data_IF_097395331195
#
_entry.id   IF_097395331195
#
_cell.length_a   1.000
_cell.length_b   1.000
_cell.length_c   1.000
_cell.angle_alpha   90.00
_cell.angle_beta   90.00
_cell.angle_gamma   90.00
#
_symmetry.space_group_name_H-M   'P 1'
#
loop_
_entity.id
_entity.type
_entity.pdbx_description
1 polymer ?
#
# COMPACT_ATOMS: atom_id res chain seq x y z
N UNK A 1 21.27 53.10 -35.20
CA UNK A 1 21.85 51.89 -34.54
C UNK A 1 21.53 51.52 -33.31
N UNK A 2 20.93 50.94 -33.35
CA UNK A 2 19.92 50.53 -31.97
C UNK A 2 20.46 48.91 -31.35
N UNK A 3 21.18 48.71 -30.58
CA UNK A 3 22.02 47.36 -29.91
C UNK A 3 20.88 46.24 -29.63
N UNK A 4 20.99 45.39 -30.21
CA UNK A 4 19.78 44.57 -29.03
C UNK A 4 20.36 43.54 -28.27
N UNK A 5 19.43 43.37 -27.04
CA UNK A 5 19.86 42.76 -25.79
C UNK A 5 20.23 41.77 -25.60
N UNK A 6 21.39 41.63 -24.83
CA UNK A 6 21.60 39.85 -24.76
C UNK A 6 20.85 38.79 -24.30
N UNK A 7 20.83 37.90 -25.36
CA UNK A 7 19.93 36.48 -25.19
C UNK A 7 20.32 35.41 -23.60
N UNK A 8 19.09 35.89 -22.75
CA UNK A 8 19.10 35.05 -21.55
C UNK A 8 19.85 33.50 -21.55
N UNK A 9 20.38 33.40 -20.53
CA UNK A 9 21.18 31.95 -20.50
C UNK A 9 20.19 30.64 -20.66
N UNK A 10 20.27 29.80 -21.75
CA UNK A 10 19.55 28.74 -21.89
C UNK A 10 19.31 27.71 -20.58
N UNK A 11 18.28 27.95 -20.10
CA UNK A 11 18.06 26.93 -18.81
C UNK A 11 18.55 25.14 -19.29
N UNK A 12 19.22 24.68 -18.79
CA UNK A 12 19.90 23.52 -18.76
C UNK A 12 19.23 22.41 -18.48
N UNK A 13 18.95 21.23 -18.70
CA UNK A 13 17.59 20.20 -18.15
C UNK A 13 18.05 19.39 -16.68
N UNK A 14 18.90 20.40 -15.84
CA UNK A 14 19.48 19.83 -14.49
C UNK A 14 18.65 19.58 -13.23
N UNK A 15 17.06 19.71 -13.79
CA UNK A 15 15.98 19.63 -12.64
C UNK A 15 15.18 18.11 -12.38
N UNK A 16 15.98 16.90 -13.25
CA UNK A 16 15.86 15.28 -13.05
C UNK A 16 16.67 14.89 -12.62
N UNK A 17 18.05 15.32 -12.36
CA UNK A 17 19.10 14.84 -11.51
C UNK A 17 18.77 14.87 -9.81
N UNK A 18 17.88 15.71 -9.66
CA UNK A 18 17.70 16.21 -8.02
C UNK A 18 16.59 15.17 -7.39
N UNK A 19 15.83 14.29 -8.08
CA UNK A 19 14.87 13.57 -7.05
C UNK A 19 15.48 12.72 -7.03
N UNK A 20 15.90 11.80 -7.25
CA UNK A 20 16.48 10.23 -7.47
C UNK A 20 17.86 10.77 -6.51
N UNK A 21 18.28 11.15 -7.06
CA UNK A 21 19.84 11.53 -5.91
C UNK A 21 19.42 11.42 -4.18
N UNK A 22 18.10 11.85 -3.64
CA UNK A 22 17.95 11.86 -2.24
C UNK A 22 17.46 10.20 -1.82
N UNK A 23 17.39 9.16 -2.84
CA UNK A 23 16.51 8.32 -2.35
C UNK A 23 17.80 6.95 -2.27
N UNK A 24 17.74 6.53 -1.05
CA UNK A 24 18.62 5.64 -0.84
C UNK A 24 18.62 4.14 -2.34
N UNK A 25 20.22 3.76 -2.62
CA UNK A 25 20.02 2.70 -3.77
C UNK A 25 19.07 1.70 -4.36
N UNK A 26 18.78 1.18 -2.67
CA UNK A 26 17.52 0.16 -2.48
C UNK A 26 15.90 0.66 -3.06
N UNK A 27 15.85 1.76 -2.50
CA UNK A 27 14.45 2.48 -2.78
C UNK A 27 14.19 2.92 -4.39
N UNK A 28 15.60 3.32 -4.57
CA UNK A 28 15.45 3.52 -6.45
C UNK A 28 14.95 2.00 -6.82
N UNK A 29 15.32 1.11 -6.91
CA UNK A 29 15.08 -0.03 -7.58
C UNK A 29 14.39 -1.15 -6.58
N UNK A 30 13.22 -0.54 -5.91
CA UNK A 30 12.58 -1.20 -5.23
C UNK A 30 11.47 -2.49 -6.20
N UNK A 31 10.87 -1.73 -6.90
CA UNK A 31 10.08 -2.58 -8.16
C UNK A 31 11.27 -3.67 -8.69
N UNK A 32 12.52 -3.47 -8.70
CA UNK A 32 13.55 -4.66 -9.37
C UNK A 32 13.87 -5.46 -7.96
N UNK A 33 14.04 -5.20 -7.12
CA UNK A 33 14.02 -6.33 -5.90
C UNK A 33 12.32 -6.43 -6.14
N UNK A 34 11.39 -6.62 -5.94
CA UNK A 34 9.93 -6.77 -6.05
C UNK A 34 10.34 -8.17 -6.91
N UNK A 35 10.51 -7.52 -8.01
CA UNK A 35 10.12 -8.13 -9.32
C UNK A 35 11.05 -9.75 -9.24
N UNK A 36 12.40 -9.34 -8.57
CA UNK A 36 13.45 -10.61 -8.23
C UNK A 36 12.86 -11.63 -7.25
N UNK A 37 12.17 -11.09 -5.63
CA UNK A 37 12.16 -11.41 -5.05
C UNK A 37 10.89 -12.54 -5.48
N UNK A 38 9.67 -12.03 -5.82
CA UNK A 38 8.62 -12.47 -6.68
C UNK A 38 9.14 -14.05 -7.51
N UNK A 39 9.81 -13.55 -8.32
CA UNK A 39 10.51 -14.57 -8.96
C UNK A 39 11.75 -15.76 -8.31
N UNK A 40 12.33 -15.66 -7.43
CA UNK A 40 12.94 -15.85 -7.18
C UNK A 40 12.00 -16.96 -5.92
N UNK A 41 10.64 -16.56 -5.67
CA UNK A 41 9.92 -17.43 -4.28
C UNK A 41 9.39 -18.17 -5.23
N UNK A 42 8.81 -17.99 -6.67
CA UNK A 42 8.18 -18.74 -7.56
C UNK A 42 9.24 -19.96 -7.68
N UNK A 43 10.01 -19.80 -8.11
CA UNK A 43 11.35 -20.40 -8.41
C UNK A 43 11.61 -21.94 -7.21
N UNK A 44 11.45 -21.05 -6.16
CA UNK A 44 11.75 -21.95 -5.15
C UNK A 44 10.86 -22.76 -4.72
N UNK A 45 9.38 -22.21 -5.16
CA UNK A 45 8.14 -23.49 -4.82
C UNK A 45 8.00 -23.87 -5.89
N UNK A 46 8.50 -24.12 -6.82
CA UNK A 46 8.76 -25.13 -7.82
C UNK A 46 9.88 -26.21 -7.91
N UNK A 47 10.76 -25.56 -7.50
CA UNK A 47 12.21 -26.29 -7.40
C UNK A 47 12.73 -27.10 -6.25
N UNK A 48 11.87 -27.25 -5.14
CA UNK A 48 11.79 -27.62 -3.51
C UNK A 48 10.68 -28.15 -3.39
N UNK A 49 10.37 -29.43 -3.82
CA UNK A 49 9.61 -30.53 -3.87
C UNK A 49 8.93 -30.36 -1.80
N UNK A 50 7.84 -30.03 -1.10
CA UNK A 50 7.55 -30.37 -0.04
C UNK A 50 7.71 -28.65 0.77
N UNK A 51 8.43 -27.94 -0.15
CA UNK A 51 8.92 -26.68 1.04
C UNK A 51 7.29 -26.15 1.19
N UNK A 52 6.43 -26.09 0.44
CA UNK A 52 4.46 -25.55 1.29
C UNK A 52 4.48 -26.18 2.38
N UNK A 53 4.80 -27.46 1.87
CA UNK A 53 4.18 -28.38 3.40
C UNK A 53 5.12 -28.33 4.38
N UNK A 54 6.15 -27.63 4.59
CA UNK A 54 7.22 -27.60 5.76
C UNK A 54 6.77 -26.20 5.97
N UNK A 55 6.60 -25.07 4.62
CA UNK A 55 6.05 -23.68 5.54
C UNK A 55 5.25 -23.72 6.45
N UNK A 56 4.05 -24.58 5.91
CA UNK A 56 2.63 -25.01 6.48
C UNK A 56 3.00 -25.11 8.01
N UNK A 57 4.23 -26.48 8.01
CA UNK A 57 3.86 -26.89 8.95
C UNK A 57 4.24 -26.06 10.40
N UNK A 58 5.00 -24.62 10.19
CA UNK A 58 5.36 -24.08 11.37
C UNK A 58 4.28 -23.20 11.28
N UNK A 59 3.02 -23.24 12.12
CA UNK A 59 2.14 -22.84 11.75
C UNK A 59 1.36 -22.24 13.22
N UNK A 60 1.31 -21.73 13.77
CA UNK A 60 0.53 -20.94 15.25
C UNK A 60 -0.89 -20.67 15.19
N UNK A 61 -1.99 -21.53 15.41
CA UNK A 61 -3.25 -21.08 15.56
C UNK A 61 -3.78 -20.40 14.12
N UNK A 62 -3.21 -21.48 13.15
CA UNK A 62 -3.43 -20.70 11.73
C UNK A 62 -2.63 -19.84 11.22
N UNK A 63 -1.64 -19.15 11.59
CA UNK A 63 -0.66 -18.49 11.50
C UNK A 63 0.24 -18.54 11.09
N UNK A 64 0.87 -19.04 9.55
CA UNK A 64 2.08 -19.21 9.56
C UNK A 64 3.12 -18.54 10.19
N UNK A 65 4.22 -18.69 10.78
CA UNK A 65 5.03 -18.11 11.60
C UNK A 65 6.42 -17.11 10.86
N UNK A 66 6.92 -18.29 9.53
CA UNK A 66 7.43 -17.15 8.35
C UNK A 66 6.95 -15.60 8.43
N UNK A 67 5.73 -15.76 7.75
CA UNK A 67 5.01 -14.75 6.83
C UNK A 67 4.87 -13.77 8.35
N UNK A 68 4.02 -14.38 9.58
CA UNK A 68 4.08 -13.44 10.47
C UNK A 68 5.53 -12.58 10.92
N UNK A 69 6.34 -13.40 10.75
CA UNK A 69 7.77 -12.92 11.85
C UNK A 69 7.99 -11.66 10.35
N UNK A 70 7.72 -11.98 8.72
CA UNK A 70 8.21 -11.16 7.85
C UNK A 70 7.67 -9.64 7.67
N UNK A 71 6.33 -9.83 8.30
CA UNK A 71 5.15 -9.13 8.33
C UNK A 71 5.62 -7.75 9.11
N UNK A 72 6.16 -8.74 10.83
CA UNK A 72 6.01 -8.17 12.23
C UNK A 72 7.66 -7.08 11.61
N UNK A 73 8.22 -7.49 10.82
CA UNK A 73 9.75 -7.15 10.78
C UNK A 73 9.69 -5.52 9.89
N UNK A 74 9.10 -6.02 8.81
CA UNK A 74 8.47 -5.35 7.69
C UNK A 74 7.81 -4.02 8.27
N UNK A 75 6.83 -4.15 8.72
CA UNK A 75 5.75 -3.13 9.87
C UNK A 75 6.56 -2.06 10.15
N UNK A 76 7.65 -2.80 11.72
CA UNK A 76 7.88 -1.76 12.91
C UNK A 76 8.65 -0.79 12.08
N UNK A 77 9.62 -0.97 11.49
CA UNK A 77 10.68 -0.27 11.11
C UNK A 77 9.69 1.42 10.21
N UNK A 78 8.90 0.80 9.42
CA UNK A 78 7.71 1.52 9.01
C UNK A 78 6.79 2.82 10.27
N UNK A 79 6.41 1.92 10.80
CA UNK A 79 5.45 3.06 12.08
C UNK A 79 6.56 3.25 13.19
N UNK A 80 7.34 2.72 13.29
CA UNK A 80 8.76 3.73 13.97
C UNK A 80 9.23 4.59 13.29
N UNK A 81 8.89 5.13 11.83
CA UNK A 81 9.26 6.45 10.85
C UNK A 81 7.98 7.28 11.23
N UNK A 82 6.51 7.15 11.69
CA UNK A 82 5.71 7.82 11.72
C UNK A 82 5.47 8.97 12.55
N UNK A 83 5.08 10.40 12.14
CA UNK A 83 5.29 11.49 13.46
C UNK A 83 3.93 11.52 13.65
N UNK A 84 4.02 10.79 14.83
CA UNK A 84 2.63 11.08 15.49
C UNK A 84 2.12 12.47 16.42
N UNK A 85 3.32 12.89 16.80
CA UNK A 85 3.05 14.66 16.87
C UNK A 85 2.94 15.62 15.97
N UNK A 86 2.79 15.42 14.74
CA UNK A 86 3.12 16.07 13.65
C UNK A 86 1.34 15.99 13.43
N UNK A 87 0.81 15.31 13.73
CA UNK A 87 -0.71 14.96 13.29
C UNK A 87 -2.09 16.54 12.94
N UNK A 88 -1.56 17.34 14.58
CA UNK A 88 -1.72 17.92 14.36
C UNK A 88 -1.44 19.36 13.01
N UNK A 89 -0.14 19.37 12.61
CA UNK A 89 0.26 20.45 12.15
C UNK A 89 -0.76 19.92 10.29
N UNK A 90 -1.22 18.53 9.80
CA UNK A 90 -1.61 18.59 8.71
C UNK A 90 -3.19 18.84 8.91
N UNK A 91 -3.83 18.67 10.08
CA UNK A 91 -5.19 19.21 10.62
C UNK A 91 -5.45 20.62 9.96
N UNK A 92 -4.10 21.73 9.50
CA UNK A 92 -4.11 22.71 9.02
C UNK A 92 -4.90 23.33 7.65
N UNK A 93 -4.10 21.77 6.83
CA UNK A 93 -5.32 21.71 5.49
C UNK A 93 -6.50 20.36 5.63
N UNK A 94 -7.57 21.55 5.80
CA UNK A 94 -8.70 20.78 5.80
C UNK A 94 -9.18 19.87 5.01
N UNK A 95 -8.80 20.17 3.74
CA UNK A 95 -9.15 19.67 2.26
C UNK A 95 -8.78 18.56 2.01
N UNK A 96 -7.42 18.47 2.52
CA UNK A 96 -6.72 17.28 1.69
C UNK A 96 -7.03 16.15 2.66
N UNK A 97 -6.98 16.97 4.42
CA UNK A 97 -7.66 15.74 5.23
C UNK A 97 -8.78 15.26 4.90
N UNK A 98 -10.12 16.03 4.80
CA UNK A 98 -11.43 15.06 4.51
C UNK A 98 -11.36 14.58 3.33
N UNK A 99 -10.74 15.28 2.43
CA UNK A 99 -10.75 14.17 0.90
C UNK A 99 -10.00 12.93 1.16
N UNK A 100 -8.37 12.68 2.06
CA UNK A 100 -7.91 11.85 1.85
C UNK A 100 -8.77 10.46 3.06
N UNK A 101 -9.65 11.13 4.22
CA UNK A 101 -10.22 10.39 4.60
C UNK A 101 -11.47 9.62 3.62
N UNK A 102 -12.21 10.73 3.19
CA UNK A 102 -13.23 10.24 2.13
C UNK A 102 -12.72 8.97 1.10
N UNK A 103 -11.61 9.38 0.61
CA UNK A 103 -11.13 8.67 -0.59
C UNK A 103 -10.41 7.58 -0.65
N UNK A 104 -10.11 7.39 0.84
CA UNK A 104 -9.27 6.06 1.66
C UNK A 104 -10.84 5.18 2.02
N UNK A 105 -11.87 5.44 2.77
CA UNK A 105 -11.83 5.17 3.72
C UNK A 105 -13.38 4.80 3.68
N UNK A 106 -13.99 5.57 2.39
CA UNK A 106 -15.36 5.43 1.59
C UNK A 106 -15.55 4.95 0.20
N UNK A 107 -14.86 6.02 -0.62
CA UNK A 107 -14.83 5.54 -2.12
C UNK A 107 -13.59 4.31 -2.10
N UNK A 108 -12.23 4.10 -2.00
CA UNK A 108 -11.86 3.29 -1.97
C UNK A 108 -12.35 1.72 -1.64
N UNK A 109 -12.79 1.38 -0.51
CA UNK A 109 -13.75 0.24 -0.43
C UNK A 109 -15.03 -0.10 -1.01
N UNK A 110 -15.70 0.75 -1.19
CA UNK A 110 -16.71 0.77 -2.40
C UNK A 110 -16.31 0.71 -3.81
N UNK A 111 -15.34 1.50 -4.09
CA UNK A 111 -14.94 0.79 -5.75
C UNK A 111 -14.00 -0.40 -5.82
N UNK A 112 -13.58 -0.79 -4.64
CA UNK A 112 -13.34 -2.59 -4.87
C UNK A 112 -14.13 -3.30 -4.67
N UNK A 113 -15.19 -2.96 -4.04
CA UNK A 113 -15.86 -3.89 -3.71
C UNK A 113 -17.08 -4.00 -4.70
N UNK A 114 -17.13 -2.61 -5.81
CA UNK A 114 -18.08 -2.97 -6.80
C UNK A 114 -17.51 -3.65 -7.94
N UNK A 115 -15.99 -3.75 -8.43
CA UNK A 115 -15.35 -3.58 -9.08
C UNK A 115 -14.62 -5.44 -9.04
N UNK A 116 -14.53 -5.76 -7.61
CA UNK A 116 -14.99 -7.05 -7.31
C UNK A 116 -16.27 -7.97 -7.82
N UNK A 117 -17.51 -7.41 -7.40
CA UNK A 117 -18.71 -7.67 -8.17
C UNK A 117 -18.61 -7.88 -9.45
N UNK A 118 -18.61 -6.88 -10.13
CA UNK A 118 -18.39 -6.74 -11.59
C UNK A 118 -17.50 -7.84 -12.19
N UNK A 119 -16.41 -7.88 -12.15
CA UNK A 119 -15.65 -8.84 -12.84
C UNK A 119 -15.30 -10.23 -11.93
N UNK A 120 -15.47 -10.68 -10.76
CA UNK A 120 -15.96 -12.09 -9.81
C UNK A 120 -16.77 -12.43 -9.51
N UNK A 121 -18.23 -12.32 -10.36
CA UNK A 121 -19.49 -12.97 -9.86
C UNK A 121 -19.39 -14.22 -9.68
N UNK A 122 -18.72 -15.17 -10.28
CA UNK A 122 -18.55 -16.46 -10.06
C UNK A 122 -17.53 -17.28 -9.35
N UNK A 123 -16.82 -16.04 -8.64
CA UNK A 123 -15.62 -16.64 -7.90
C UNK A 123 -15.38 -16.18 -6.37
N UNK A 124 -16.76 -16.51 -5.55
CA UNK A 124 -16.24 -15.87 -4.43
C UNK A 124 -15.47 -15.35 -3.47
N UNK A 125 -14.44 -16.86 -3.78
CA UNK A 125 -13.35 -16.37 -2.83
C UNK A 125 -12.28 -15.03 -3.44
N UNK A 126 -12.29 -15.18 -4.44
CA UNK A 126 -10.90 -13.83 -5.08
C UNK A 126 -12.18 -12.73 -4.81
N UNK A 127 -13.38 -12.99 -5.36
CA UNK A 127 -14.09 -11.77 -4.84
C UNK A 127 -13.76 -10.94 -3.21
N UNK A 128 -13.90 -11.91 -2.51
CA UNK A 128 -13.77 -11.78 -0.72
C UNK A 128 -12.01 -11.03 -0.81
N UNK A 129 -11.24 -11.99 -1.67
CA UNK A 129 -9.99 -11.57 -1.02
C UNK A 129 -9.94 -10.01 -1.69
N UNK A 130 -10.28 -9.85 -2.95
CA UNK A 130 -9.95 -8.46 -3.05
C UNK A 130 -10.96 -7.17 -2.43
N UNK A 131 -11.80 -7.83 -1.84
CA UNK A 131 -12.48 -6.81 -1.06
C UNK A 131 -11.81 -6.67 0.33
N UNK A 132 -10.93 -7.38 1.12
CA UNK A 132 -10.48 -6.99 1.75
C UNK A 132 -9.04 -6.77 1.95
N UNK A 133 -8.52 -6.40 0.43
CA UNK A 133 -7.38 -5.72 -0.44
C UNK A 133 -8.03 -4.74 -0.09
N UNK A 134 -9.09 -4.35 -0.48
CA UNK A 134 -9.74 -2.74 -0.42
C UNK A 134 -9.87 -1.84 0.81
N UNK A 135 -10.19 -2.89 2.01
CA UNK A 135 -9.95 -2.67 3.28
C UNK A 135 -8.87 -2.39 3.51
N UNK A 136 -7.67 -2.77 3.15
CA UNK A 136 -6.80 -2.48 3.63
C UNK A 136 -5.43 -1.43 3.09
N UNK A 137 -5.41 0.20 3.66
CA UNK A 137 -4.85 1.03 2.96
C UNK A 137 -2.91 1.21 2.90
N UNK A 138 -2.35 1.63 1.82
CA UNK A 138 -1.01 1.74 1.98
C UNK A 138 -0.60 2.70 2.90
N UNK A 139 0.46 1.90 4.05
CA UNK A 139 1.23 2.42 4.92
C UNK A 139 2.76 2.22 5.05
N UNK A 140 2.99 1.25 4.06
CA UNK A 140 4.22 1.48 3.67
C UNK A 140 4.78 2.35 2.36
N UNK A 141 4.80 1.82 1.14
CA UNK A 141 5.01 1.88 -0.07
C UNK A 141 4.64 3.53 -0.63
N UNK A 142 3.58 3.49 -0.19
CA UNK A 142 2.94 4.87 -0.77
C UNK A 142 4.31 6.17 -0.79
N UNK A 143 4.73 5.72 0.28
CA UNK A 143 5.74 7.27 1.22
C UNK A 143 6.94 6.79 -0.51
N UNK A 144 7.48 5.85 -0.75
CA UNK A 144 8.57 5.86 -1.67
C UNK A 144 7.71 6.34 -3.19
N UNK A 145 6.26 6.09 -3.71
CA UNK A 145 5.93 6.62 -4.86
C UNK A 145 5.40 7.55 -4.45
N UNK A 146 5.56 8.35 -3.74
CA UNK A 146 4.72 9.83 -2.86
C UNK A 146 6.07 10.48 -3.40
N UNK A 147 7.50 10.23 -3.09
CA UNK A 147 8.49 10.96 -3.34
C UNK A 147 9.50 10.99 -4.95
N UNK A 148 9.16 9.47 -5.32
CA UNK A 148 9.32 9.71 -6.47
C UNK A 148 8.16 10.10 -7.54
N UNK A 149 7.55 10.93 -7.31
CA UNK A 149 6.36 11.41 -8.26
C UNK A 149 6.38 13.29 -6.98
N UNK A 150 7.45 13.09 -6.87
CA UNK A 150 7.95 14.87 -5.75
C UNK A 150 6.15 15.37 -4.92
N UNK A 151 5.69 13.92 -4.78
CA UNK A 151 4.67 15.03 -3.26
C UNK A 151 5.11 15.45 -2.18
N UNK A 152 4.00 15.76 -1.46
CA UNK A 152 4.48 16.19 -0.09
C UNK A 152 4.61 15.47 1.13
N UNK A 153 6.18 14.96 1.10
CA UNK A 153 6.37 14.16 2.12
C UNK A 153 5.95 14.05 3.44
N UNK A 154 5.48 15.30 3.74
CA UNK A 154 5.36 15.48 5.72
C UNK A 154 3.72 15.38 5.60
N UNK A 155 2.62 15.53 4.26
CA UNK A 155 1.24 15.25 4.67
C UNK A 155 0.95 13.76 4.48
N UNK A 156 1.92 12.96 3.35
CA UNK A 156 2.36 11.65 3.13
C UNK A 156 2.43 10.69 4.45
N UNK A 157 3.49 11.39 5.54
CA UNK A 157 4.04 10.47 6.44
C UNK A 157 2.95 11.04 7.50
N UNK A 158 1.90 12.08 7.55
CA UNK A 158 0.76 11.92 8.34
C UNK A 158 -0.92 11.57 8.05
N UNK A 159 -0.55 11.44 6.60
CA UNK A 159 -1.99 10.27 5.67
C UNK A 159 -1.66 8.97 5.99
N UNK A 160 -0.06 8.52 6.29
CA UNK A 160 -0.14 7.36 6.72
C UNK A 160 -0.79 6.92 7.78
N UNK A 161 0.39 8.00 8.95
CA UNK A 161 -0.30 7.46 10.39
C UNK A 161 -2.01 7.80 10.66
N UNK A 162 -2.79 8.22 9.93
CA UNK A 162 -3.96 8.89 10.23
C UNK A 162 -3.93 6.90 9.57
N UNK A 163 -3.93 6.60 8.32
CA UNK A 163 -4.25 5.21 7.80
C UNK A 163 -4.06 4.16 8.86
N UNK A 164 -2.93 4.27 9.18
CA UNK A 164 -2.62 3.14 10.49
C UNK A 164 -3.34 3.14 11.51
N UNK A 165 -3.93 4.01 12.47
CA UNK A 165 -4.57 4.00 13.27
C UNK A 165 -6.02 3.89 12.44
N UNK A 166 -6.50 4.45 11.67
CA UNK A 166 -7.99 3.81 11.29
C UNK A 166 -7.94 2.36 10.47
N UNK A 167 -6.90 1.83 10.25
CA UNK A 167 -6.76 0.77 9.71
C UNK A 167 -7.02 -0.45 11.07
N UNK A 168 -6.73 0.17 12.12
CA UNK A 168 -6.54 -0.64 13.13
C UNK A 168 -7.96 -1.12 13.81
N UNK A 169 -8.59 0.33 13.89
CA UNK A 169 -10.13 0.44 14.57
C UNK A 169 -10.67 0.23 13.18
N UNK A 170 -10.89 0.48 11.91
CA UNK A 170 -12.05 0.67 11.00
C UNK A 170 -12.35 -0.75 10.19
N UNK A 171 -10.66 -1.57 10.07
CA UNK A 171 -10.75 -2.55 9.42
C UNK A 171 -12.26 -3.56 9.91
N UNK A 172 -12.35 -4.07 10.84
CA UNK A 172 -13.33 -5.34 11.06
C UNK A 172 -14.39 -5.03 11.25
N UNK A 173 -14.84 -3.48 11.12
CA UNK A 173 -16.04 -2.80 11.18
C UNK A 173 -16.69 -2.91 9.23
N UNK A 174 -15.79 -2.58 8.76
CA UNK A 174 -15.62 -2.31 7.38
C UNK A 174 -15.78 -3.85 6.31
N UNK A 175 -15.10 -4.68 7.22
CA UNK A 175 -15.33 -5.90 6.62
C UNK A 175 -16.41 -6.71 6.69
N UNK A 176 -16.99 -6.38 8.12
CA UNK A 176 -18.27 -6.50 8.28
C UNK A 176 -19.50 -5.92 7.42
N UNK A 177 -19.59 -4.80 7.38
CA UNK A 177 -19.82 -4.25 6.79
C UNK A 177 -20.13 -4.90 5.02
N UNK A 178 -19.23 -4.78 4.14
CA UNK A 178 -18.68 -5.30 2.75
C UNK A 178 -18.87 -6.92 2.20
N UNK A 179 -18.36 -7.52 3.71
CA UNK A 179 -18.83 -9.12 3.49
C UNK A 179 -20.01 -9.46 3.94
N UNK A 180 -20.37 -8.93 4.39
CA UNK A 180 -21.92 -9.49 5.26
C UNK A 180 -22.99 -8.76 5.24
N UNK A 181 -22.90 -7.24 5.66
CA UNK A 181 -24.11 -6.81 5.48
C UNK A 181 -24.82 -5.91 3.83
N UNK A 182 -23.80 -5.70 3.51
CA UNK A 182 -24.31 -5.18 2.38
C UNK A 182 -24.02 -5.84 1.11
N UNK A 183 -23.91 -7.21 0.95
CA UNK A 183 -24.22 -7.91 -0.19
C UNK A 183 -25.35 -9.06 0.46
N UNK A 184 -25.73 -8.79 1.78
CA UNK A 184 -26.97 -9.27 1.84
C UNK A 184 -28.20 -8.69 2.07
N UNK A 185 -27.75 -7.29 2.16
CA UNK A 185 -28.83 -6.12 1.91
C UNK A 185 -29.30 -5.96 0.24
N UNK A 186 -28.49 -6.11 -0.59
CA UNK A 186 -28.43 -5.96 -2.01
C UNK A 186 -28.82 -6.73 -2.73
N UNK A 187 -28.73 -8.14 -1.97
CA UNK A 187 -29.70 -9.55 -2.98
C UNK A 187 -28.58 -10.31 -3.36
N UNK A 188 -27.26 -10.11 -3.08
CA UNK A 188 -25.99 -10.05 -3.98
C UNK A 188 -25.55 -11.60 -3.57
N UNK A 189 -25.92 -12.45 -2.31
CA UNK A 189 -25.17 -13.81 -1.94
C UNK A 189 -26.00 -14.57 -2.40
N UNK A 190 -25.24 -15.36 -3.14
CA UNK A 190 -26.38 -16.90 -3.65
C UNK A 190 -26.50 -18.27 -2.02
N UNK A 191 -27.32 -17.46 -1.14
CA UNK A 191 -27.15 -17.74 0.14
C UNK A 191 -26.46 -18.45 1.34
N UNK A 192 -25.23 -18.52 0.60
CA UNK A 192 -24.42 -18.85 1.58
C UNK A 192 -23.24 -17.87 2.31
N UNK A 193 -23.94 -17.81 3.56
CA UNK A 193 -23.28 -16.66 4.73
C UNK A 193 -21.50 -17.68 4.77
N UNK A 194 -20.73 -16.79 4.38
CA UNK A 194 -19.34 -16.86 4.47
C UNK A 194 -19.33 -16.92 6.31
N UNK A 195 -18.59 -18.09 6.59
CA UNK A 195 -18.98 -18.31 8.24
C UNK A 195 -17.61 -17.49 8.23
N UNK A 196 -17.26 -15.92 8.41
CA UNK A 196 -16.27 -15.19 8.51
C UNK A 196 -16.33 -14.49 10.19
N UNK A 197 -15.62 -14.69 10.55
CA UNK A 197 -15.60 -14.31 12.10
C UNK A 197 -15.16 -12.85 12.37
N UNK A 198 -15.94 -11.67 11.94
CA UNK A 198 -15.38 -10.28 11.75
C UNK A 198 -14.89 -9.91 13.34
N UNK A 199 -14.68 -11.14 14.08
CA UNK A 199 -13.94 -10.75 15.62
C UNK A 199 -12.47 -11.03 15.31
N UNK A 200 -12.46 -12.17 14.32
CA UNK A 200 -11.62 -12.81 14.04
C UNK A 200 -10.17 -12.21 13.04
N UNK A 201 -10.73 -11.44 12.42
CA UNK A 201 -10.27 -10.51 11.21
C UNK A 201 -10.25 -9.38 12.54
N UNK A 202 -10.85 -8.51 12.55
CA UNK A 202 -10.21 -7.81 13.68
C UNK A 202 -9.08 -7.91 14.78
N UNK A 203 -8.61 -9.30 14.97
CA UNK A 203 -7.79 -9.76 15.90
C UNK A 203 -6.78 -9.80 15.11
N UNK A 204 -6.79 -10.38 13.64
CA UNK A 204 -5.82 -10.61 13.18
C UNK A 204 -4.91 -8.95 12.75
N UNK A 205 -5.53 -8.43 12.08
CA UNK A 205 -5.72 -6.69 12.45
C UNK A 205 -4.73 -5.94 13.19
N UNK A 206 -5.45 -6.69 14.36
CA UNK A 206 -4.92 -5.94 15.66
C UNK A 206 -3.30 -6.60 16.07
N UNK A 207 -2.96 -7.63 15.51
CA UNK A 207 -1.80 -8.56 15.66
C UNK A 207 -0.58 -8.15 14.90
N UNK A 208 -1.18 -7.73 13.35
CA UNK A 208 -0.32 -8.03 12.08
C UNK A 208 -0.22 -6.14 12.02
N UNK A 209 -0.67 -5.68 12.85
CA UNK A 209 -0.86 -4.29 12.26
C UNK A 209 -0.94 -3.58 13.74
N UNK A 210 -1.56 -3.55 14.90
CA UNK A 210 -2.20 -3.20 16.19
C UNK A 210 -0.56 -3.25 16.86
N UNK A 211 -0.21 -4.38 16.65
CA UNK A 211 1.27 -4.70 17.68
C UNK A 211 2.42 -3.93 17.70
N UNK A 212 2.69 -3.39 16.03
CA UNK A 212 3.68 -3.05 15.45
C UNK A 212 3.41 -1.66 15.52
N UNK A 213 2.04 -0.80 15.05
CA UNK A 213 1.73 0.40 15.33
C UNK A 213 1.84 0.60 16.53
N UNK A 214 1.62 0.09 17.97
CA UNK A 214 2.33 0.13 19.15
C UNK A 214 3.68 0.27 19.70
N UNK A 215 4.58 -1.00 19.22
CA UNK A 215 5.64 -0.92 19.38
C UNK A 215 6.92 -0.06 18.80
N UNK A 216 6.29 0.57 17.25
CA UNK A 216 6.80 1.98 16.82
C UNK A 216 6.52 3.27 17.56
N UNK A 217 5.22 3.18 17.91
CA UNK A 217 4.59 4.56 18.82
C UNK A 217 5.56 4.34 19.90
N UNK A 218 5.62 3.54 20.61
CA UNK A 218 6.56 3.37 21.60
C UNK A 218 7.63 3.64 21.50
N UNK A 219 8.34 3.19 20.72
CA UNK A 219 9.52 3.47 20.21
C UNK A 219 10.59 4.54 19.69
N UNK A 220 9.51 5.13 19.22
CA UNK A 220 9.79 6.81 18.77
C UNK A 220 9.41 7.56 20.17
N UNK A 221 8.71 7.48 20.73
CA UNK A 221 8.28 8.02 22.43
C UNK A 221 9.51 8.10 23.00
N UNK A 222 10.15 6.76 23.15
CA UNK A 222 11.09 6.36 23.86
C UNK A 222 12.13 6.84 23.72
N UNK A 223 12.66 6.50 21.99
CA UNK A 223 13.66 6.54 21.50
C UNK A 223 14.18 8.65 21.88
N UNK A 224 13.21 9.37 21.56
CA UNK A 224 13.27 10.84 21.00
C UNK A 224 13.85 11.45 22.35
N UNK A 225 12.97 10.49 23.61
CA UNK A 225 13.40 11.17 24.76
C UNK A 225 14.90 11.24 24.93
N UNK A 226 15.51 9.53 25.22
CA UNK A 226 16.60 9.25 25.18
C UNK A 226 18.20 9.79 24.11
N UNK A 227 17.56 9.82 22.89
CA UNK A 227 18.46 10.31 22.03
C UNK A 227 18.12 11.83 21.20
N UNK A 228 17.41 12.47 21.70
CA UNK A 228 16.45 13.82 21.28
C UNK A 228 16.44 12.81 20.01
N UNK A 229 15.16 14.34 18.93
CA UNK A 229 14.64 14.04 18.22
C UNK A 229 15.64 13.42 16.88
N UNK A 230 16.83 14.82 16.77
CA UNK A 230 17.80 14.56 15.76
C UNK A 230 18.45 13.48 15.77
N UNK A 231 18.98 12.88 17.44
CA UNK A 231 19.98 11.64 17.51
C UNK A 231 18.50 10.60 16.63
N UNK A 232 17.40 10.12 16.96
CA UNK A 232 16.47 9.40 16.83
C UNK A 232 16.35 9.17 15.37
N UNK A 233 16.00 10.60 14.48
CA UNK A 233 15.80 10.52 12.85
C UNK A 233 17.16 9.93 12.43
N UNK A 234 18.59 10.67 12.69
CA UNK A 234 19.77 10.55 12.33
C UNK A 234 20.65 9.12 12.63
N UNK A 235 20.29 9.05 13.83
CA UNK A 235 21.13 7.14 14.17
C UNK A 235 20.36 6.39 14.34
N UNK A 236 18.78 6.56 14.31
CA UNK A 236 18.15 5.19 15.16
C UNK A 236 17.54 4.45 13.69
N UNK A 237 16.88 5.28 13.10
CA UNK A 237 16.33 5.27 12.22
C UNK A 237 16.84 4.96 10.89
N UNK A 238 18.10 4.91 10.63
CA UNK A 238 18.22 4.67 9.45
C UNK A 238 19.52 3.40 9.88
N UNK A 239 19.43 2.63 10.96
CA UNK A 239 19.69 1.14 11.32
C UNK A 239 18.49 -0.08 11.36
N UNK A 240 17.21 0.68 11.52
CA UNK A 240 16.06 -0.07 11.64
C UNK A 240 15.71 -0.13 10.13
N UNK A 241 15.51 1.11 9.26
CA UNK A 241 14.87 1.41 8.15
C UNK A 241 15.15 0.37 7.08
N UNK A 242 16.29 -0.49 6.60
CA UNK A 242 16.91 -0.96 6.05
C UNK A 242 15.59 -2.68 6.36
N UNK A 243 15.74 -2.85 7.36
CA UNK A 243 14.72 -3.76 7.67
C UNK A 243 13.50 -3.96 7.70
N UNK A 244 12.65 -2.65 7.12
CA UNK A 244 11.73 -2.71 6.32
C UNK A 244 11.41 -3.49 5.06
N UNK A 245 12.57 -3.50 3.96
CA UNK A 245 12.88 -3.58 2.90
C UNK A 245 13.34 -5.49 3.16
N UNK A 246 14.04 -5.70 4.02
CA UNK A 246 14.29 -6.95 4.21
C UNK A 246 12.73 -7.96 4.76
N UNK A 247 12.19 -7.62 5.36
CA UNK A 247 10.68 -8.22 6.08
C UNK A 247 10.12 -8.01 4.82
N UNK A 248 10.12 -7.31 3.70
CA UNK A 248 9.09 -7.21 2.53
C UNK A 248 9.74 -7.90 1.45
N UNK A 249 10.77 -8.13 1.46
CA UNK A 249 11.45 -8.69 0.58
C UNK A 249 11.41 -10.53 0.66
N UNK A 250 11.49 -10.85 1.76
CA UNK A 250 11.22 -12.22 2.67
C UNK A 250 10.18 -12.60 2.72
N UNK A 251 9.25 -11.80 2.87
CA UNK A 251 7.21 -12.34 2.80
C UNK A 251 6.95 -12.24 1.99
N UNK A 252 7.39 -11.55 0.76
CA UNK A 252 6.82 -11.88 -0.93
C UNK A 252 8.04 -12.89 -0.99
N UNK A 253 9.03 -13.73 -1.11
CA UNK A 253 9.36 -14.79 -1.35
C UNK A 253 8.73 -16.03 -0.96
N UNK A 254 8.58 -15.84 0.39
CA UNK A 254 7.31 -17.14 1.05
C UNK A 254 6.26 -17.16 0.63
N UNK A 255 5.37 -15.84 0.07
CA UNK A 255 4.34 -16.14 -0.24
C UNK A 255 4.12 -16.40 -1.48
N UNK A 256 5.39 -16.47 -3.00
CA UNK A 256 5.49 -16.66 -3.81
C UNK A 256 5.80 -18.19 -4.02
N UNK A 257 6.63 -18.53 -2.76
CA UNK A 257 7.24 -19.80 -3.15
C UNK A 257 5.54 -20.79 -2.57
N UNK A 258 4.95 -20.50 -1.24
CA UNK A 258 4.01 -21.20 -0.99
C UNK A 258 2.64 -21.46 -2.26
N UNK A 259 2.31 -20.04 -2.83
CA UNK A 259 1.00 -20.05 -4.11
C UNK A 259 1.59 -20.69 -5.04
N UNK A 260 3.00 -20.52 -5.32
CA UNK A 260 3.62 -20.54 -6.78
C UNK A 260 3.31 -21.75 -7.55
N UNK A 261 2.57 -22.56 -7.03
CA UNK A 261 2.55 -23.90 -7.76
C UNK A 261 0.44 -23.56 -8.21
N UNK A 262 -0.21 -22.58 -7.38
CA UNK A 262 -1.28 -22.06 -8.10
C UNK A 262 -1.25 -20.93 -9.26
N UNK A 263 -0.69 -19.83 -8.91
CA UNK A 263 -0.23 -18.89 -9.77
C UNK A 263 -0.03 -19.70 -11.09
N UNK A 264 1.00 -20.26 -11.10
CA UNK A 264 1.66 -20.93 -12.33
C UNK A 264 0.30 -22.04 -13.21
N UNK A 265 -0.27 -22.63 -12.25
CA UNK A 265 -1.28 -23.43 -13.03
C UNK A 265 -2.41 -23.16 -12.70
N UNK A 266 -2.83 -21.65 -12.39
CA UNK A 266 -4.14 -21.12 -12.46
C UNK A 266 -4.31 -19.72 -13.23
N UNK A 267 -3.25 -19.42 -14.47
CA UNK A 267 -3.15 -18.03 -15.50
C UNK A 267 -4.11 -17.71 -15.39
N UNK A 268 -5.21 -18.27 -15.93
CA UNK A 268 -6.84 -17.41 -16.84
C UNK A 268 -7.23 -16.45 -15.05
N UNK A 269 -7.33 -17.04 -13.81
CA UNK A 269 -7.77 -16.88 -12.21
C UNK A 269 -6.80 -15.81 -12.03
N UNK A 270 -5.33 -15.47 -12.15
CA UNK A 270 -4.38 -14.63 -12.24
C UNK A 270 -5.08 -13.22 -12.82
N UNK A 271 -4.88 -13.74 -14.35
CA UNK A 271 -5.65 -12.86 -15.00
C UNK A 271 -6.89 -11.85 -14.49
N UNK A 272 -7.79 -12.60 -14.37
CA UNK A 272 -9.08 -12.44 -13.80
C UNK A 272 -9.51 -11.30 -12.33
N UNK A 273 -8.39 -11.85 -11.64
CA UNK A 273 -7.90 -10.85 -10.33
C UNK A 273 -7.28 -9.51 -10.94
N UNK A 274 -6.42 -9.54 -11.89
CA UNK A 274 -5.60 -8.23 -12.30
C UNK A 274 -6.58 -7.29 -12.96
N UNK A 275 -7.76 -7.97 -13.45
CA UNK A 275 -8.90 -6.33 -14.63
C UNK A 275 -9.01 -5.55 -13.28
N UNK A 276 -9.99 -6.53 -12.32
CA UNK A 276 -10.27 -5.47 -10.98
C UNK A 276 -9.38 -4.28 -10.66
N UNK A 277 -7.98 -4.96 -10.36
CA UNK A 277 -6.94 -3.98 -9.74
C UNK A 277 -6.57 -3.28 -10.97
N UNK A 278 -6.26 -3.54 -12.01
CA UNK A 278 -6.14 -2.57 -12.57
C UNK A 278 -6.80 -1.57 -12.68
N UNK A 279 -8.21 -1.64 -12.81
CA UNK A 279 -9.16 -0.70 -13.08
C UNK A 279 -9.23 -0.20 -11.61
N UNK A 280 -9.31 -0.56 -10.26
CA UNK A 280 -9.31 0.16 -9.47
C UNK A 280 -8.29 0.76 -9.05
N UNK A 281 -6.77 0.90 -9.40
CA UNK A 281 -5.27 1.82 -9.33
C UNK A 281 -6.00 3.07 -10.52
N UNK A 282 -5.95 2.94 -11.84
CA UNK A 282 -6.69 3.46 -12.39
C UNK A 282 -7.49 4.56 -11.86
N UNK A 283 -9.04 3.93 -11.65
CA UNK A 283 -10.09 5.03 -11.13
C UNK A 283 -9.68 5.60 -9.76
N UNK A 284 -9.11 5.15 -8.49
CA UNK A 284 -8.79 5.58 -7.86
C UNK A 284 -7.35 6.78 -7.78
N UNK A 285 -6.43 6.57 -8.32
CA UNK A 285 -5.23 7.78 -8.95
C UNK A 285 -5.95 8.87 -9.75
N UNK A 286 -6.29 8.40 -10.97
CA UNK A 286 -6.89 9.60 -11.96
C UNK A 286 -8.04 10.18 -10.81
N UNK A 287 -8.83 9.64 -10.21
CA UNK A 287 -10.19 10.14 -9.55
C UNK A 287 -9.69 11.01 -8.39
N UNK A 288 -8.72 10.71 -7.67
CA UNK A 288 -8.02 11.43 -6.30
C UNK A 288 -7.23 12.71 -7.02
N UNK A 289 -6.41 12.29 -7.95
CA UNK A 289 -5.58 13.48 -8.81
C UNK A 289 -6.73 14.55 -9.56
N UNK A 290 -7.63 13.65 -10.13
CA UNK A 290 -8.79 15.15 -10.73
C UNK A 290 -9.49 15.41 -9.60
N UNK A 291 -10.06 15.10 -8.40
CA UNK A 291 -10.19 15.84 -7.49
C UNK A 291 -9.64 16.60 -6.04
N UNK A 292 -8.52 16.52 -6.55
CA UNK A 292 -7.39 17.16 -5.80
C UNK A 292 -7.06 18.43 -6.46
N UNK A 293 -7.02 18.36 -7.77
CA UNK A 293 -7.27 19.54 -8.60
C UNK A 293 -8.24 20.30 -8.67
N UNK A 294 -9.57 19.72 -8.81
CA UNK A 294 -10.63 20.25 -8.56
C UNK A 294 -11.07 21.13 -7.33
N UNK A 295 -10.53 20.60 -6.06
CA UNK A 295 -10.29 21.35 -4.59
C UNK A 295 -9.33 22.68 -4.67
N UNK A 296 -8.39 22.54 -5.16
CA UNK A 296 -7.43 23.65 -5.64
C UNK A 296 -6.23 23.37 -4.96
N UNK A 297 -5.58 21.87 -4.59
CA UNK A 297 -4.71 21.48 -3.90
C UNK A 297 -3.33 21.55 -4.94
N UNK A 298 -2.41 22.06 -4.92
CA UNK A 298 -0.99 22.19 -4.89
C UNK A 298 -0.84 20.76 -5.85
N UNK A 299 0.25 20.61 -6.55
CA UNK A 299 0.49 19.75 -7.30
C UNK A 299 1.39 18.59 -6.56
N UNK A 300 2.09 18.96 -5.40
CA UNK A 300 2.76 18.20 -4.44
C UNK A 300 1.64 17.36 -3.57
N UNK A 301 0.60 18.27 -3.17
CA UNK A 301 -0.53 17.53 -2.17
C UNK A 301 -1.65 16.82 -3.08
N UNK A 302 -1.83 17.15 -4.53
CA UNK A 302 -2.68 16.55 -5.52
C UNK A 302 -2.04 15.13 -5.62
N UNK A 303 -0.60 14.89 -5.91
CA UNK A 303 0.18 13.85 -5.85
C UNK A 303 0.14 13.01 -4.97
N UNK A 304 0.01 13.40 -3.60
CA UNK A 304 -0.05 12.40 -2.55
C UNK A 304 -1.24 12.17 -1.60
N UNK A 305 -2.12 13.05 -2.38
CA UNK A 305 -3.73 11.83 -2.19
C UNK A 305 -3.77 10.77 -3.39
N UNK A 306 -3.26 11.14 -4.38
CA UNK A 306 -3.31 10.14 -5.59
C UNK A 306 -2.75 8.88 -4.80
N UNK A 307 -1.63 8.96 -4.58
CA UNK A 307 -0.80 8.02 -4.06
C UNK A 307 -1.36 7.07 -2.97
N UNK A 308 -1.66 7.97 -2.07
CA UNK A 308 -2.13 7.33 -0.55
C UNK A 308 -3.86 6.47 -1.23
N UNK A 309 -4.30 7.43 -2.19
CA UNK A 309 -5.93 6.59 -2.44
C UNK A 309 -5.65 5.76 -3.35
N UNK A 310 -4.97 5.40 -4.11
CA UNK A 310 -4.62 4.32 -4.91
C UNK A 310 -3.54 3.09 -4.03
N UNK A 311 -2.77 3.20 -3.47
CA UNK A 311 -2.25 2.21 -2.70
C UNK A 311 -2.95 1.49 -1.73
N UNK A 312 -2.70 -0.22 -1.42
CA UNK A 312 -3.11 -0.48 -0.70
C UNK A 312 -2.39 -1.03 0.20
N UNK A 313 -2.96 -1.97 1.31
CA UNK A 313 -1.56 -2.48 2.34
C UNK A 313 -2.11 -4.01 2.01
N UNK A 314 -1.17 -4.78 1.12
CA UNK A 314 -1.36 -6.03 0.27
C UNK A 314 -1.16 -7.14 1.42
N UNK A 315 0.15 -6.60 2.52
CA UNK A 315 0.89 -7.59 3.21
C UNK A 315 -0.04 -7.90 4.26
N UNK A 316 -0.95 -6.74 4.92
CA UNK A 316 -1.54 -6.96 6.32
C UNK A 316 -2.98 -7.78 5.18
N UNK A 317 -3.44 -7.45 4.01
CA UNK A 317 -4.74 -8.07 3.57
C UNK A 317 -4.36 -9.34 3.14
N UNK A 318 -2.93 -9.64 2.85
CA UNK A 318 -2.98 -11.56 2.72
C UNK A 318 -3.06 -12.14 4.33
N UNK A 319 -1.92 -11.23 5.06
CA UNK A 319 -2.25 -11.88 6.01
C UNK A 319 -3.50 -12.20 7.09
N UNK A 320 -4.40 -11.22 7.09
CA UNK A 320 -5.74 -11.25 7.28
C UNK A 320 -6.05 -12.54 6.28
N UNK A 321 -5.98 -12.75 5.68
CA UNK A 321 -6.94 -13.77 4.46
C UNK A 321 -6.11 -14.92 4.77
N UNK A 322 -4.43 -15.35 5.07
CA UNK A 322 -3.81 -16.45 5.19
C UNK A 322 -4.74 -16.80 6.98
N UNK A 323 -4.94 -16.08 7.58
CA UNK A 323 -5.15 -15.92 9.14
C UNK A 323 -6.74 -16.12 9.12
N UNK A 324 -7.35 -15.96 8.22
CA UNK A 324 -9.35 -16.38 8.68
C UNK A 324 -9.45 -17.71 7.69
N UNK A 325 -8.96 -17.72 6.13
CA UNK A 325 -9.59 -18.72 5.33
C UNK A 325 -8.02 -19.61 4.77
N UNK A 326 -6.95 -19.62 5.77
CA UNK A 326 -5.66 -20.46 5.13
C UNK A 326 -4.67 -20.13 4.06
N UNK A 327 -3.73 -20.49 4.06
CA UNK A 327 -2.61 -20.39 3.28
C UNK A 327 -2.72 -20.48 1.61
N UNK A 328 -3.55 -21.17 1.07
CA UNK A 328 -4.08 -21.91 0.15
C UNK A 328 -5.09 -21.38 -0.44
N UNK A 329 -5.65 -20.67 0.43
CA UNK A 329 -7.03 -19.89 0.19
C UNK A 329 -7.31 -19.27 -1.42
N UNK A 330 -8.09 -18.76 -1.74
CA UNK A 330 -8.50 -18.16 -3.16
C UNK A 330 -8.42 -16.89 -3.02
N UNK A 331 -8.63 -16.51 -1.82
CA UNK A 331 -8.95 -15.14 -0.88
C UNK A 331 -7.26 -14.60 -0.64
N UNK A 332 -6.36 -15.25 -0.14
CA UNK A 332 -5.15 -15.28 -0.22
C UNK A 332 -4.52 -15.01 -1.09
N UNK A 333 -4.83 -15.67 -2.76
CA UNK A 333 -4.01 -15.80 -3.50
C UNK A 333 -4.62 -14.23 -4.59
N UNK A 334 -5.69 -14.08 -4.09
CA UNK A 334 -6.20 -12.51 -4.73
C UNK A 334 -5.36 -11.56 -4.12
N UNK A 335 -4.90 -11.49 -2.90
CA UNK A 335 -3.20 -10.73 -1.96
C UNK A 335 -2.34 -10.49 -2.59
N UNK A 336 -1.64 -12.06 -3.02
CA UNK A 336 -0.91 -12.24 -3.54
C UNK A 336 -0.25 -11.84 -5.06
N UNK A 337 -1.54 -11.44 -5.92
CA UNK A 337 -1.63 -11.40 -7.09
C UNK A 337 -1.57 -9.63 -6.91
N UNK A 338 -1.81 -8.93 -6.00
CA UNK A 338 -2.08 -7.20 -6.21
C UNK A 338 -0.57 -6.92 -6.00
N UNK A 339 0.59 -7.09 -5.60
CA UNK A 339 1.99 -6.48 -5.23
C UNK A 339 2.73 -6.82 -7.09
N UNK A 340 2.27 -8.06 -7.52
CA UNK A 340 2.35 -8.16 -9.01
C UNK A 340 1.62 -6.54 -9.90
N UNK A 341 0.60 -6.91 -9.89
CA UNK A 341 -0.10 -5.53 -10.74
C UNK A 341 0.31 -4.04 -10.07
N UNK A 342 0.58 -3.76 -8.75
CA UNK A 342 0.30 -2.64 -8.16
C UNK A 342 1.63 -1.81 -8.39
N UNK A 343 2.90 -2.66 -8.39
CA UNK A 343 4.01 -2.25 -8.58
C UNK A 343 4.36 -1.48 -10.03
N UNK A 344 4.22 -1.75 -11.21
CA UNK A 344 4.27 -1.93 -12.55
C UNK A 344 3.30 -0.36 -12.65
N UNK A 345 2.13 -0.93 -12.22
CA UNK A 345 0.86 -0.05 -12.59
C UNK A 345 1.63 1.59 -11.41
N UNK A 346 2.12 1.70 -10.48
CA UNK A 346 2.33 2.57 -9.39
C UNK A 346 3.33 3.59 -10.00
N UNK A 347 4.75 2.64 -10.60
CA UNK A 347 5.53 3.16 -11.60
C UNK A 347 5.06 3.45 -12.51
N UNK A 348 4.08 3.27 -13.79
CA UNK A 348 3.80 3.94 -14.51
C UNK A 348 2.89 5.43 -13.94
N UNK A 349 2.18 5.46 -13.20
CA UNK A 349 1.70 6.59 -12.84
C UNK A 349 2.29 7.14 -11.99
N UNK A 350 3.50 7.13 -11.47
CA UNK A 350 4.48 8.18 -11.11
C UNK A 350 5.06 9.00 -12.22
N UNK A 351 5.33 8.26 -13.33
CA UNK A 351 5.60 8.73 -14.46
C UNK A 351 4.91 9.97 -15.61
N UNK A 352 3.00 9.67 -15.25
CA UNK A 352 1.87 10.12 -15.70
C UNK A 352 2.58 11.38 -14.75
N UNK A 353 2.35 11.12 -13.21
CA UNK A 353 2.45 12.49 -12.31
C UNK A 353 3.39 13.66 -12.88
N UNK A 354 4.41 12.56 -12.83
CA UNK A 354 5.74 13.91 -13.23
C UNK A 354 5.36 14.63 -14.55
N UNK A 355 4.71 13.84 -15.65
CA UNK A 355 4.28 14.76 -17.19
C UNK A 355 3.40 15.68 -16.57
N UNK A 356 2.09 15.10 -15.50
CA UNK A 356 1.79 16.61 -15.60
C UNK A 356 1.69 18.07 -14.46
N UNK A 357 3.29 17.69 -13.60
CA UNK A 357 3.35 18.22 -12.97
C UNK A 357 3.91 19.89 -13.84
N UNK A 358 4.20 19.27 -14.88
CA UNK A 358 4.60 20.47 -15.90
C UNK A 358 3.41 21.45 -16.08
N UNK A 359 2.28 21.06 -16.23
CA UNK A 359 0.71 21.57 -16.74
C UNK A 359 0.32 22.22 -15.22
N UNK A 360 0.82 21.82 -14.06
CA UNK A 360 0.48 22.35 -12.79
C UNK A 360 0.74 24.03 -12.84
N UNK A 361 2.18 23.46 -13.12
CA UNK A 361 3.23 24.80 -12.79
C UNK A 361 2.52 25.97 -14.28
N UNK A 362 2.11 25.94 -15.57
CA UNK A 362 2.19 26.67 -16.39
C UNK A 362 0.35 27.53 -16.30
N UNK A 363 0.07 26.69 -15.09
CA UNK A 363 -1.38 26.96 -15.19
C UNK A 363 -1.58 28.25 -14.43
N UNK A 364 -0.46 28.86 -13.65
CA UNK A 364 -0.84 29.94 -12.78
C UNK A 364 0.04 31.16 -13.28
N UNK A 365 -1.13 32.17 -13.84
CA UNK A 365 -0.31 33.00 -14.61
C UNK A 365 0.14 34.35 -13.22
N UNK A 366 1.27 34.28 -13.12
CA UNK A 366 2.05 35.59 -12.25
C UNK A 366 1.77 35.38 -10.95
N UNK A 367 2.83 34.81 -10.32
CA UNK A 367 3.76 35.29 -8.86
C UNK A 367 5.01 35.55 -9.08
#
# INVERSE_FOLDING_TARGET
MTAAPPAGPATTPAAQSSVTAGLSTLDRYLAVWILAAMTFGLGLGRLVPGLDDALASVEVGGISLPIALGLLVMMYPVLAKVRYDRLDAVTGDRKLMISSLAVNWVLGPAVMFALAWIFLPDLPEYRTGLIIVGLARCIAMVVIWNDLACGDREAAAVLVALNSVFQVLAFGLLGWFYLDLLPGRLGLGDGERLDISMVEIALNVAVFLGVPLVAGFLTRRFGERRLGRAGYESRFLPRIGPWALYGLLFTIVVLFALQGGTITSRPLDVARIALPLLAYFALMWFGAFALGKAIGLTYDRTATLAFTAAGNNFELAIAVAIATFGVTSGQALSGVVGPLIEVPVLVGLVYVSLAWRRRFTAGRPGS
#
